data_IF_814514068472
#
_entry.id   IF_814514068472
#
_cell.length_a   1.000
_cell.length_b   1.000
_cell.length_c   1.000
_cell.angle_alpha   90.00
_cell.angle_beta   90.00
_cell.angle_gamma   90.00
#
_symmetry.space_group_name_H-M   'P 1'
#
loop_
_entity.id
_entity.type
_entity.pdbx_description
1 polymer ?
#
# COMPACT_ATOMS: atom_id res chain seq x y z
N UNK A 1 -8.59 -2.06 -14.49
CA UNK A 1 -7.91 -0.75 -14.25
C UNK A 1 -8.93 0.33 -13.10
N UNK A 2 -9.10 0.86 -11.88
CA UNK A 2 -10.03 1.36 -11.33
C UNK A 2 -9.07 3.07 -11.54
N UNK A 3 -10.08 4.32 -11.76
CA UNK A 3 -9.34 5.52 -11.71
C UNK A 3 -10.81 5.96 -10.76
N UNK A 4 -9.93 6.60 -9.30
CA UNK A 4 -11.16 7.53 -8.68
C UNK A 4 -10.25 8.77 -8.34
N UNK A 5 -11.23 9.99 -8.00
CA UNK A 5 -10.77 11.50 -7.75
C UNK A 5 -11.85 11.50 -6.31
N UNK A 6 -11.15 12.44 -5.24
CA UNK A 6 -11.57 12.78 -4.36
C UNK A 6 -10.99 14.02 -4.00
N UNK A 7 -12.53 15.05 -3.81
CA UNK A 7 -12.23 16.30 -3.72
C UNK A 7 -13.25 16.83 -1.75
N UNK A 8 -12.64 17.67 -1.13
CA UNK A 8 -13.21 17.84 0.28
C UNK A 8 -13.71 17.17 0.79
N UNK A 9 -12.79 15.60 1.12
CA UNK A 9 -13.59 14.41 1.52
C UNK A 9 -13.05 14.51 2.87
N UNK A 10 -14.01 13.93 4.26
CA UNK A 10 -13.62 13.13 5.09
C UNK A 10 -13.67 11.51 4.91
N UNK A 11 -12.93 11.14 4.58
CA UNK A 11 -13.54 8.93 4.67
C UNK A 11 -12.81 8.84 5.72
N UNK A 12 -13.57 7.62 6.43
CA UNK A 12 -13.16 6.35 7.34
C UNK A 12 -13.32 5.22 6.37
N UNK A 13 -12.12 4.46 7.16
CA UNK A 13 -12.76 2.55 5.83
C UNK A 13 -11.45 1.82 6.72
N UNK A 14 -12.22 1.11 6.73
CA UNK A 14 -11.39 -0.65 7.41
C UNK A 14 -12.02 -1.71 6.76
N UNK A 15 -11.23 -2.21 5.96
CA UNK A 15 -11.14 -3.35 5.35
C UNK A 15 -10.14 -4.43 5.84
N UNK A 16 -11.01 -5.52 5.77
CA UNK A 16 -10.41 -6.80 6.26
C UNK A 16 -11.00 -8.20 5.06
N UNK A 17 -10.34 -8.71 4.60
CA UNK A 17 -10.04 -9.96 3.61
C UNK A 17 -8.93 -10.91 3.50
N UNK A 18 -9.60 -12.04 3.08
CA UNK A 18 -8.80 -13.25 3.29
C UNK A 18 -9.06 -13.82 1.86
N UNK A 19 -8.26 -14.25 1.22
CA UNK A 19 -7.48 -14.78 -0.12
C UNK A 19 -7.63 -16.23 0.16
N UNK A 20 -7.40 -17.06 -1.03
CA UNK A 20 -6.81 -18.29 -0.82
C UNK A 20 -7.10 -18.73 -2.25
N UNK A 21 -6.22 -19.77 -2.64
CA UNK A 21 -6.00 -19.92 -3.94
C UNK A 21 -6.17 -18.80 -5.15
N UNK A 22 -5.99 -18.00 -5.00
CA UNK A 22 -6.27 -16.69 -5.50
C UNK A 22 -4.98 -15.84 -6.64
N UNK A 23 -5.47 -15.81 -7.81
CA UNK A 23 -4.80 -15.41 -8.72
C UNK A 23 -5.50 -13.89 -9.39
N UNK A 24 -5.19 -12.55 -8.14
CA UNK A 24 -5.53 -11.49 -8.50
C UNK A 24 -4.11 -10.33 -9.70
N UNK A 25 -4.55 -9.86 -10.14
CA UNK A 25 -4.74 -8.75 -11.34
C UNK A 25 -5.10 -7.33 -11.22
N UNK A 26 -4.61 -6.35 -10.56
CA UNK A 26 -5.52 -5.22 -10.27
C UNK A 26 -4.32 -4.11 -10.59
N UNK A 27 -5.16 -3.02 -10.91
CA UNK A 27 -4.49 -1.49 -11.15
C UNK A 27 -5.31 -0.70 -10.82
N UNK A 28 -4.74 0.01 -9.62
CA UNK A 28 -5.28 1.15 -9.24
C UNK A 28 -4.53 2.46 -9.00
N UNK A 29 -5.38 3.41 -9.36
CA UNK A 29 -5.28 4.73 -9.80
C UNK A 29 -5.97 5.94 -8.49
N UNK A 30 -5.41 6.59 -7.47
CA UNK A 30 -6.50 7.34 -7.04
C UNK A 30 -5.61 8.31 -6.92
N UNK A 31 -6.68 9.82 -6.52
CA UNK A 31 -6.20 11.16 -6.40
C UNK A 31 -7.27 11.64 -5.21
N UNK A 32 -6.58 12.33 -4.29
CA UNK A 32 -7.13 12.90 -3.24
C UNK A 32 -6.48 14.62 -3.23
N UNK A 33 -7.73 15.44 -3.01
CA UNK A 33 -7.01 16.94 -2.88
C UNK A 33 -8.09 17.27 -1.69
N UNK A 34 -7.58 18.44 -0.90
CA UNK A 34 -7.88 18.65 0.42
C UNK A 34 -9.08 17.70 1.16
N UNK A 35 -8.54 16.31 1.37
CA UNK A 35 -9.11 15.25 1.74
C UNK A 35 -8.07 15.02 3.31
N UNK A 36 -8.94 14.56 4.11
CA UNK A 36 -8.64 13.82 5.67
C UNK A 36 -9.15 12.67 5.65
N UNK A 37 -7.68 11.77 5.23
CA UNK A 37 -8.09 10.12 4.83
C UNK A 37 -7.89 9.44 6.53
N UNK A 38 -8.73 8.35 6.97
CA UNK A 38 -8.22 7.30 8.41
C UNK A 38 -8.28 6.06 7.66
N UNK A 39 -7.68 5.13 7.21
CA UNK A 39 -8.02 3.68 7.25
C UNK A 39 -7.12 3.02 7.65
N UNK A 40 -7.87 1.50 7.93
CA UNK A 40 -7.20 0.68 8.51
C UNK A 40 -7.50 -0.74 7.64
N UNK A 41 -6.12 -1.79 7.20
CA UNK A 41 -6.95 -2.53 6.29
C UNK A 41 -5.75 -3.88 6.93
N UNK A 42 -6.34 -4.74 6.63
CA UNK A 42 -6.06 -6.44 6.96
C UNK A 42 -6.77 -7.39 6.12
N UNK A 43 -5.41 -7.47 5.68
CA UNK A 43 -5.21 -8.76 4.18
C UNK A 43 -4.16 -9.81 4.77
N UNK A 44 -5.17 -11.32 4.38
CA UNK A 44 -4.41 -12.40 4.42
C UNK A 44 -4.64 -13.05 3.17
N UNK A 45 -3.13 -14.31 2.59
CA UNK A 45 -3.27 -14.44 1.66
C UNK A 45 -2.44 -15.75 1.85
N UNK A 46 -3.29 -16.94 1.40
CA UNK A 46 -2.99 -18.24 1.29
C UNK A 46 -2.71 -18.76 -0.40
N UNK A 47 -1.83 -19.33 -0.60
CA UNK A 47 -1.66 -19.80 -2.30
C UNK A 47 -1.88 -18.74 -3.32
N UNK A 48 -1.48 -17.85 -2.95
CA UNK A 48 -1.81 -16.47 -3.98
C UNK A 48 -0.99 -15.81 -4.84
N UNK A 49 -1.12 -16.07 -6.10
CA UNK A 49 -0.54 -15.33 -7.21
C UNK A 49 -1.38 -13.67 -7.39
N UNK A 50 -0.13 -12.53 -6.67
CA UNK A 50 -0.82 -11.66 -6.93
C UNK A 50 0.64 -10.39 -7.08
N UNK A 51 -0.49 -10.02 -8.69
CA UNK A 51 0.14 -8.65 -9.33
C UNK A 51 -1.01 -7.38 -9.25
N UNK A 52 0.26 -6.34 -8.91
CA UNK A 52 -0.54 -4.88 -8.72
C UNK A 52 0.17 -4.02 -8.77
N UNK A 53 -0.42 -3.23 -9.65
CA UNK A 53 0.35 -1.80 -9.60
C UNK A 53 -0.91 -0.76 -8.85
N UNK A 54 -0.20 0.24 -7.90
CA UNK A 54 -0.70 1.38 -7.37
C UNK A 54 -0.30 2.66 -7.57
N UNK A 55 -1.02 3.66 -8.13
CA UNK A 55 -1.03 4.95 -8.18
C UNK A 55 -1.65 5.94 -6.62
N UNK A 56 -0.82 6.41 -6.19
CA UNK A 56 -1.84 7.26 -5.63
C UNK A 56 -0.88 8.76 -5.45
N UNK A 57 -1.81 10.03 -5.74
CA UNK A 57 -1.45 11.37 -5.38
C UNK A 57 -2.07 11.83 -4.15
N UNK A 58 -1.40 12.51 -3.71
CA UNK A 58 -2.19 13.56 -2.43
C UNK A 58 -1.69 15.11 -2.58
N UNK A 59 -2.86 16.04 -2.67
CA UNK A 59 -2.69 16.97 -2.57
C UNK A 59 -3.52 17.63 -1.17
N UNK A 60 -2.59 18.54 -0.26
CA UNK A 60 -3.13 19.09 0.79
C UNK A 60 -4.11 18.16 1.51
N UNK A 61 -3.31 17.28 1.73
CA UNK A 61 -4.05 15.74 2.58
C UNK A 61 -3.40 15.51 3.62
N UNK A 62 -4.49 15.40 4.92
CA UNK A 62 -4.48 14.50 6.12
C UNK A 62 -4.27 13.71 6.33
N UNK A 63 -3.66 12.49 5.94
CA UNK A 63 -3.76 10.86 6.26
C UNK A 63 -2.63 10.09 7.47
N UNK A 64 -4.24 9.27 7.56
CA UNK A 64 -3.75 8.39 8.87
C UNK A 64 -3.86 7.03 8.45
N UNK A 65 -2.98 6.06 8.18
CA UNK A 65 -3.06 4.39 7.36
C UNK A 65 -2.15 3.77 8.41
N UNK A 66 -3.29 2.65 8.83
CA UNK A 66 -2.46 1.42 9.20
C UNK A 66 -2.85 0.18 8.40
N UNK A 67 -1.74 -0.70 8.05
CA UNK A 67 -1.55 -1.68 7.23
C UNK A 67 -1.65 -2.86 7.71
N UNK A 68 -1.58 -4.38 7.40
CA UNK A 68 -1.62 -5.13 7.97
C UNK A 68 -1.99 -6.26 6.99
N UNK A 69 -0.56 -6.77 6.29
CA UNK A 69 -0.57 -7.89 5.58
C UNK A 69 -0.40 -9.28 5.80
N UNK A 70 -0.47 -10.29 5.89
CA UNK A 70 0.14 -12.05 5.84
C UNK A 70 0.48 -12.65 4.20
N UNK A 71 0.92 -12.94 4.09
CA UNK A 71 1.35 -14.03 3.03
C UNK A 71 2.06 -14.92 3.48
N UNK A 72 0.95 -16.38 3.18
CA UNK A 72 1.39 -17.64 2.79
C UNK A 72 1.79 -18.50 1.64
N UNK A 73 2.73 -19.00 1.82
CA UNK A 73 2.66 -20.00 0.16
C UNK A 73 2.17 -19.06 -1.21
N UNK A 74 2.78 -17.63 -0.91
CA UNK A 74 2.22 -16.48 -1.66
C UNK A 74 3.62 -16.00 -2.66
N UNK A 75 3.43 -15.84 -4.20
CA UNK A 75 3.65 -14.96 -5.04
C UNK A 75 3.49 -13.61 -5.35
N UNK A 76 4.01 -12.98 -4.64
CA UNK A 76 3.64 -11.14 -5.06
C UNK A 76 4.72 -10.39 -6.01
N UNK A 77 3.90 -9.87 -6.50
CA UNK A 77 4.78 -8.80 -7.51
C UNK A 77 4.05 -7.52 -7.41
N UNK A 78 4.90 -6.22 -7.30
CA UNK A 78 4.04 -5.41 -6.98
C UNK A 78 4.99 -3.79 -7.21
N UNK A 79 3.71 -2.77 -7.90
CA UNK A 79 4.62 -1.39 -8.16
C UNK A 79 3.69 -0.84 -7.61
N UNK A 80 4.49 0.51 -6.67
CA UNK A 80 3.91 1.14 -5.90
C UNK A 80 4.33 2.54 -6.02
N UNK A 81 3.80 3.39 -6.34
CA UNK A 81 3.63 4.88 -6.83
C UNK A 81 2.91 6.10 -5.85
N UNK A 82 3.58 6.55 -5.43
CA UNK A 82 3.08 7.34 -4.46
C UNK A 82 3.51 9.11 -4.79
N UNK A 83 2.59 10.06 -4.55
CA UNK A 83 3.22 11.59 -4.97
C UNK A 83 2.65 11.97 -3.86
N UNK A 84 3.34 13.00 -2.98
CA UNK A 84 2.55 13.59 -1.90
C UNK A 84 3.00 15.19 -2.44
N UNK A 85 2.02 16.41 -2.16
CA UNK A 85 2.49 17.77 -1.89
C UNK A 85 1.14 18.04 -0.92
N UNK A 86 1.78 19.17 -0.39
CA UNK A 86 1.41 19.95 0.96
C UNK A 86 0.22 18.63 1.91
N UNK A 87 1.00 17.74 1.65
CA UNK A 87 0.60 16.51 2.92
C UNK A 87 1.01 16.08 4.12
N UNK A 88 0.11 15.94 4.92
CA UNK A 88 0.56 15.51 6.42
C UNK A 88 0.20 13.68 6.43
N UNK A 89 1.65 12.90 6.45
CA UNK A 89 1.42 11.52 6.49
C UNK A 89 1.78 10.75 7.23
N UNK A 90 0.93 10.11 8.62
CA UNK A 90 1.51 9.01 9.39
C UNK A 90 0.95 7.99 8.49
N UNK A 91 2.09 6.62 8.61
CA UNK A 91 1.37 5.60 7.57
C UNK A 91 2.50 4.60 9.07
N UNK A 92 1.54 3.64 9.18
CA UNK A 92 2.03 1.97 9.82
C UNK A 92 1.80 0.76 8.98
N UNK A 93 3.10 -0.27 8.63
CA UNK A 93 2.52 -1.07 8.04
C UNK A 93 4.01 -2.55 8.59
N UNK A 94 2.63 -3.49 8.24
CA UNK A 94 3.46 -4.26 9.11
C UNK A 94 3.30 -5.60 8.09
N UNK A 95 4.21 -6.19 7.64
CA UNK A 95 4.28 -7.35 6.25
C UNK A 95 4.67 -8.94 6.94
N UNK A 96 4.42 -9.43 6.86
CA UNK A 96 4.31 -11.26 7.80
C UNK A 96 4.53 -12.04 5.99
N UNK A 97 5.58 -12.46 5.91
CA UNK A 97 5.59 -13.14 4.80
C UNK A 97 6.16 -14.34 5.12
N UNK A 98 5.60 -15.89 4.91
CA UNK A 98 6.01 -17.24 5.31
C UNK A 98 6.13 -18.13 4.01
N UNK A 99 7.09 -18.47 3.57
CA UNK A 99 7.42 -19.43 2.03
C UNK A 99 6.78 -18.93 0.98
N UNK A 100 7.29 -17.42 1.00
CA UNK A 100 6.81 -16.14 0.03
C UNK A 100 7.48 -15.40 -1.00
N UNK A 101 7.55 -15.46 -2.12
CA UNK A 101 8.62 -14.53 -3.16
C UNK A 101 7.71 -13.46 -3.25
N UNK A 102 8.60 -12.07 -2.59
CA UNK A 102 8.38 -11.20 -3.11
C UNK A 102 9.28 -10.11 -4.21
N UNK A 103 8.63 -9.88 -4.81
CA UNK A 103 9.40 -8.36 -5.88
C UNK A 103 8.58 -7.40 -5.73
N UNK A 104 8.97 -6.30 -5.23
CA UNK A 104 8.72 -4.85 -5.11
C UNK A 104 9.14 -3.58 -5.34
N UNK A 105 8.53 -2.96 -5.72
CA UNK A 105 9.08 -1.59 -6.53
C UNK A 105 8.01 -0.74 -5.81
N UNK A 106 8.69 0.04 -5.35
CA UNK A 106 8.26 1.64 -4.50
C UNK A 106 8.68 2.86 -5.24
N UNK A 107 7.79 4.05 -5.91
CA UNK A 107 8.53 4.95 -6.28
C UNK A 107 7.63 6.14 -5.37
N UNK A 108 8.45 6.85 -4.53
CA UNK A 108 7.93 8.11 -3.86
C UNK A 108 8.19 9.48 -4.18
N UNK A 109 7.42 10.71 -4.38
CA UNK A 109 8.09 11.75 -4.48
C UNK A 109 7.33 12.80 -3.38
N UNK A 110 8.00 13.62 -2.96
CA UNK A 110 7.45 14.49 -1.76
C UNK A 110 7.56 15.92 -2.65
N UNK A 111 6.80 17.01 -2.36
CA UNK A 111 6.76 18.52 -2.26
C UNK A 111 6.23 18.85 -0.83
N UNK A 112 7.02 19.70 -0.41
CA UNK A 112 6.40 20.53 0.76
C UNK A 112 5.70 19.65 2.02
N UNK A 113 6.00 18.42 2.16
CA UNK A 113 4.93 17.10 3.07
C UNK A 113 6.02 16.47 4.11
N UNK A 114 5.13 16.30 5.42
CA UNK A 114 5.51 16.11 6.32
C UNK A 114 5.07 14.30 6.94
N UNK A 115 5.91 13.64 6.63
CA UNK A 115 6.09 12.26 6.97
C UNK A 115 6.53 11.56 7.73
N UNK A 116 5.73 10.77 8.71
CA UNK A 116 5.80 9.74 9.37
C UNK A 116 5.94 8.09 8.79
N UNK A 117 6.07 7.56 8.26
CA UNK A 117 5.92 6.37 7.99
C UNK A 117 7.01 5.18 8.52
N UNK A 118 6.13 4.17 8.89
CA UNK A 118 7.02 2.76 10.09
C UNK A 118 6.41 1.74 9.01
N UNK A 119 7.50 0.99 8.51
CA UNK A 119 7.79 -0.46 8.13
C UNK A 119 7.92 -1.42 8.91
N UNK A 120 7.55 -2.31 9.30
CA UNK A 120 7.91 -3.69 9.63
C UNK A 120 7.69 -5.10 8.94
N UNK A 121 8.53 -5.78 8.90
CA UNK A 121 8.62 -6.38 8.15
C UNK A 121 9.12 -8.17 9.09
N UNK A 122 8.49 -8.89 8.60
CA UNK A 122 9.04 -10.23 9.26
C UNK A 122 9.30 -11.61 8.04
N UNK A 123 10.17 -12.25 7.94
CA UNK A 123 10.12 -13.22 6.92
C UNK A 123 10.43 -14.87 7.79
N UNK A 124 9.67 -15.48 7.34
CA UNK A 124 10.47 -16.97 7.41
C UNK A 124 9.91 -17.33 6.14
N UNK A 125 11.83 -18.42 5.58
CA UNK A 125 12.21 -18.83 4.76
C UNK A 125 11.35 -18.18 3.20
N UNK A 126 11.25 -16.99 3.34
CA UNK A 126 10.89 -16.49 2.09
C UNK A 126 12.17 -15.28 1.36
N UNK A 127 12.66 -15.52 0.42
CA UNK A 127 12.99 -14.84 -0.28
C UNK A 127 12.22 -13.17 -0.84
N UNK A 128 13.67 -12.31 -0.89
CA UNK A 128 13.03 -11.21 -0.82
C UNK A 128 13.61 -10.01 -2.13
N UNK A 129 13.21 -9.27 -3.04
CA UNK A 129 13.90 -8.40 -3.92
C UNK A 129 12.82 -6.83 -3.77
N UNK A 130 13.60 -6.07 -3.26
CA UNK A 130 12.94 -4.78 -2.71
C UNK A 130 13.85 -3.26 -2.85
N UNK A 131 12.81 -2.66 -3.91
CA UNK A 131 13.44 -1.53 -4.35
C UNK A 131 12.74 -0.24 -3.89
N UNK A 132 13.26 0.80 -3.29
CA UNK A 132 12.43 2.30 -2.95
C UNK A 132 13.19 3.25 -3.61
N UNK A 133 12.72 3.93 -4.56
CA UNK A 133 13.26 5.48 -4.92
C UNK A 133 12.99 6.17 -4.28
N UNK A 134 13.42 7.34 -3.91
CA UNK A 134 12.80 8.22 -3.77
C UNK A 134 13.22 9.86 -4.07
N UNK A 135 12.34 10.70 -4.67
CA UNK A 135 12.79 11.66 -5.36
C UNK A 135 11.53 12.89 -5.22
#
# INVERSE_FOLDING_TARGET
MKILSYHDSSLKSETRLSYHDSILKSETRLSYHDSILKSETRLSYHDSSLMHETRLSYHDSHLKRETRLNYHDSHLKSETRLSYHDSHLKSETRLNYHDSHLKSETRLSYHDSHLKIETRLNYHDSPLKSETRLS
#
